data_IF_169002655822
#
_entry.id   IF_169002655822
#
_cell.length_a   1.000
_cell.length_b   1.000
_cell.length_c   1.000
_cell.angle_alpha   90.00
_cell.angle_beta   90.00
_cell.angle_gamma   90.00
#
_symmetry.space_group_name_H-M   'P 1'
#
loop_
_entity.id
_entity.type
_entity.pdbx_description
1 polymer ?
#
# COMPACT_ATOMS: atom_id res chain seq x y z
N UNK A 1 5.87 2.78 14.34
CA UNK A 1 5.68 2.30 12.69
C UNK A 1 5.66 0.92 12.63
N UNK A 2 4.21 0.02 11.63
CA UNK A 2 4.46 -1.17 11.72
C UNK A 2 4.87 -1.46 10.34
N UNK A 3 5.27 -2.99 10.14
CA UNK A 3 5.42 -3.52 8.38
C UNK A 3 4.09 -3.43 8.30
N UNK A 4 3.73 -3.52 7.40
CA UNK A 4 2.78 -3.39 6.38
C UNK A 4 3.05 -4.36 5.15
N UNK A 5 1.77 -5.63 4.87
CA UNK A 5 2.00 -6.26 3.72
C UNK A 5 1.00 -6.55 2.88
N UNK A 6 0.88 -5.94 1.50
CA UNK A 6 0.09 -5.86 0.82
C UNK A 6 0.01 -6.55 -0.80
N UNK A 7 -1.30 -7.13 -1.56
CA UNK A 7 -0.88 -7.59 -3.07
C UNK A 7 -1.50 -6.29 -3.37
N UNK A 8 -1.19 -5.93 -4.64
CA UNK A 8 -1.59 -5.49 -5.81
C UNK A 8 -1.61 -6.24 -7.01
N UNK A 9 -2.85 -6.29 -8.16
CA UNK A 9 -2.42 -7.39 -8.50
C UNK A 9 -3.59 -6.57 -10.05
N UNK A 10 -3.31 -6.81 -11.31
CA UNK A 10 -3.93 -6.13 -12.55
C UNK A 10 -4.09 -6.95 -13.45
N UNK A 11 -5.11 -7.11 -14.41
CA UNK A 11 -5.25 -7.99 -15.41
C UNK A 11 -5.50 -7.19 -16.45
N UNK A 12 -5.35 -8.04 -17.92
CA UNK A 12 -5.52 -7.45 -19.18
C UNK A 12 -6.90 -8.47 -19.93
N UNK A 13 -7.84 -7.78 -20.13
CA UNK A 13 -8.77 -8.49 -20.47
C UNK A 13 -8.89 -9.03 -22.02
N UNK A 14 -8.05 -7.96 -22.78
CA UNK A 14 -7.79 -8.48 -24.10
C UNK A 14 -6.79 -9.58 -24.60
N UNK A 15 -5.77 -9.37 -23.59
CA UNK A 15 -4.80 -10.54 -23.45
C UNK A 15 -4.93 -11.29 -21.98
N UNK A 16 -5.41 -12.30 -21.69
CA UNK A 16 -5.66 -12.88 -19.98
C UNK A 16 -4.44 -13.94 -20.06
N UNK A 17 -3.31 -14.41 -21.32
CA UNK A 17 -2.31 -15.11 -20.98
C UNK A 17 -1.21 -14.55 -20.01
N UNK A 18 -1.08 -13.09 -20.36
CA UNK A 18 0.30 -12.26 -19.49
C UNK A 18 -0.99 -11.11 -18.58
N UNK A 19 0.30 -10.67 -17.55
CA UNK A 19 -0.18 -9.86 -16.49
C UNK A 19 0.83 -8.97 -16.88
N UNK A 20 0.10 -7.61 -16.31
CA UNK A 20 0.59 -6.22 -16.54
C UNK A 20 1.99 -6.26 -15.33
N UNK A 21 2.52 -5.37 -15.58
CA UNK A 21 3.64 -4.74 -14.20
C UNK A 21 3.27 -3.97 -13.56
N UNK A 22 3.03 -4.14 -12.34
CA UNK A 22 2.44 -4.01 -11.26
C UNK A 22 3.42 -2.76 -9.99
N UNK A 23 3.76 -1.52 -10.09
CA UNK A 23 4.28 -1.05 -9.23
C UNK A 23 3.30 -0.22 -8.35
N UNK A 24 3.69 0.02 -7.01
CA UNK A 24 2.79 0.90 -5.69
C UNK A 24 3.72 1.43 -4.75
N UNK A 25 3.27 2.37 -4.55
CA UNK A 25 3.93 3.40 -3.28
C UNK A 25 3.13 3.74 -2.22
N UNK A 26 3.15 3.71 -1.47
CA UNK A 26 4.66 3.24 -0.29
C UNK A 26 4.36 1.84 -0.84
N UNK A 27 5.82 0.92 -0.93
CA UNK A 27 6.24 -0.28 -1.46
C UNK A 27 5.59 -1.50 -0.14
N UNK A 28 5.05 -2.61 -0.53
CA UNK A 28 4.96 -3.66 -0.06
C UNK A 28 5.63 -4.07 1.31
N UNK A 29 5.64 -4.41 2.04
CA UNK A 29 6.62 -4.99 3.46
C UNK A 29 7.98 -3.69 3.88
N UNK A 30 7.28 -2.85 3.76
CA UNK A 30 7.83 -1.46 4.38
C UNK A 30 7.47 -1.29 5.81
N UNK A 31 7.91 -0.17 6.93
CA UNK A 31 7.13 0.61 7.75
C UNK A 31 6.15 1.46 7.19
N UNK A 32 4.66 1.54 7.81
CA UNK A 32 3.85 2.74 7.84
C UNK A 32 4.22 3.25 9.09
N UNK A 33 3.37 4.78 8.93
CA UNK A 33 3.31 5.43 10.18
C UNK A 33 1.74 4.86 10.41
N UNK A 34 1.48 5.33 11.88
CA UNK A 34 0.09 5.25 12.60
C UNK A 34 -0.30 6.06 11.87
N UNK A 35 -1.98 5.67 11.53
CA UNK A 35 -2.42 6.50 10.77
C UNK A 35 -3.50 5.75 9.27
N UNK A 36 -3.92 6.69 8.47
CA UNK A 36 -4.11 6.75 7.19
C UNK A 36 -2.78 6.62 6.51
N UNK A 37 -2.57 5.63 5.25
CA UNK A 37 -1.76 6.11 4.31
C UNK A 37 -2.41 5.21 3.33
N UNK A 38 -2.19 6.24 2.22
CA UNK A 38 -3.07 6.27 1.02
C UNK A 38 -1.79 5.48 0.19
N UNK A 39 -1.75 4.09 -0.34
CA UNK A 39 -0.95 3.45 -1.49
C UNK A 39 -1.61 3.62 -2.96
N UNK A 40 -0.89 4.08 -3.92
CA UNK A 40 -1.38 4.34 -4.80
C UNK A 40 -0.42 3.59 -6.06
N UNK A 41 -1.04 2.72 -6.94
CA UNK A 41 -0.33 1.88 -7.77
C UNK A 41 -0.94 1.96 -8.81
N UNK A 42 0.27 1.29 -10.19
CA UNK A 42 0.60 1.68 -11.57
C UNK A 42 0.47 0.28 -12.25
N UNK A 43 -0.31 -0.03 -13.10
CA UNK A 43 -0.23 -1.37 -13.74
C UNK A 43 0.42 -0.69 -15.77
N UNK A 44 0.88 -1.50 -15.99
CA UNK A 44 1.88 -1.35 -17.15
C UNK A 44 1.67 -2.97 -17.99
N UNK A 45 1.21 -2.91 -18.61
CA UNK A 45 1.50 -3.95 -19.83
C UNK A 45 2.38 -4.02 -21.00
N UNK A 46 2.72 -4.98 -22.11
CA UNK A 46 3.79 -4.82 -22.26
C UNK A 46 4.01 -4.38 -23.80
N UNK A 47 2.99 -3.56 -24.41
CA UNK A 47 2.77 -3.05 -25.18
C UNK A 47 3.80 -1.69 -25.76
N UNK A 48 3.55 -1.14 -27.10
CA UNK A 48 4.90 -0.07 -27.11
C UNK A 48 4.31 0.62 -27.97
N UNK A 49 3.52 2.18 -27.66
CA UNK A 49 4.22 2.29 -26.19
C UNK A 49 2.72 1.89 -25.00
N UNK A 50 3.08 1.72 -24.04
CA UNK A 50 2.47 0.85 -23.12
C UNK A 50 1.06 1.67 -22.49
N UNK A 51 0.21 0.60 -22.39
CA UNK A 51 -1.01 1.24 -21.84
C UNK A 51 -0.62 1.03 -20.13
N UNK A 52 -1.08 1.90 -19.28
CA UNK A 52 -1.46 2.13 -18.37
C UNK A 52 -2.86 2.78 -17.94
N UNK A 53 -2.77 1.76 -16.39
CA UNK A 53 -3.79 1.90 -15.92
C UNK A 53 -3.34 2.39 -14.13
N UNK A 54 -4.02 3.34 -13.38
CA UNK A 54 -3.83 3.30 -12.33
C UNK A 54 -5.24 3.10 -10.66
N UNK A 55 -4.73 2.90 -10.17
CA UNK A 55 -5.57 2.49 -8.66
C UNK A 55 -4.81 2.72 -7.53
N UNK A 56 -6.09 2.90 -6.48
CA UNK A 56 -5.34 3.49 -5.18
C UNK A 56 -6.08 3.06 -4.16
N UNK A 57 -5.68 2.32 -2.49
CA UNK A 57 -6.23 1.73 -1.77
C UNK A 57 -5.87 2.85 -0.36
N UNK A 58 -6.50 2.59 0.74
CA UNK A 58 -5.96 2.89 2.22
C UNK A 58 -6.01 1.88 3.16
N UNK A 59 -4.43 2.25 3.53
CA UNK A 59 -4.16 1.24 4.67
C UNK A 59 -4.25 1.92 6.23
N UNK A 60 -5.02 1.60 6.97
CA UNK A 60 -4.93 2.18 8.31
C UNK A 60 -4.40 1.24 8.94
N UNK A 61 -2.94 1.69 9.62
CA UNK A 61 -2.24 1.28 10.29
C UNK A 61 -3.29 1.80 12.03
N UNK A 62 -3.55 0.67 13.09
CA UNK A 62 -3.58 1.01 14.14
C UNK A 62 -2.44 0.83 15.22
N UNK A 63 -2.23 2.38 15.59
CA UNK A 63 -1.34 2.74 16.50
C UNK A 63 -1.67 1.59 18.04
N UNK A 64 -0.80 1.05 18.44
CA UNK A 64 -0.64 0.76 19.81
C UNK A 64 0.18 1.86 20.61
N UNK A 65 -0.96 2.84 21.19
CA UNK A 65 -0.40 3.57 22.49
C UNK A 65 0.17 2.05 23.47
N UNK A 66 1.45 2.05 23.80
CA UNK A 66 2.19 1.49 24.91
C UNK A 66 1.61 2.01 25.65
N UNK A 67 0.50 1.29 26.68
CA UNK A 67 -0.16 1.83 27.86
C UNK A 67 1.04 1.72 29.05
N UNK A 68 1.14 2.77 28.89
CA UNK A 68 2.64 3.06 29.93
C UNK A 68 3.11 4.66 29.64
N UNK A 69 2.22 5.62 30.09
CA UNK A 69 2.57 6.60 30.56
C UNK A 69 1.97 6.86 31.85
N UNK A 70 2.39 6.61 32.53
CA UNK A 70 2.25 7.20 33.90
C UNK A 70 2.00 8.53 34.07
N UNK A 71 1.16 9.18 34.42
CA UNK A 71 1.51 10.73 34.32
C UNK A 71 1.80 10.69 35.88
N UNK A 72 3.64 10.93 36.26
CA UNK A 72 3.55 11.69 37.78
C UNK A 72 2.30 12.62 38.00
N UNK A 73 1.98 11.78 39.14
CA UNK A 73 0.50 12.39 39.76
C UNK A 73 1.33 14.01 40.28
N UNK A 74 -0.39 15.03 40.48
CA UNK A 74 -0.81 15.99 41.20
C UNK A 74 -1.61 16.22 41.81
N UNK A 75 -1.95 15.47 42.60
CA UNK A 75 -1.65 16.05 44.60
C UNK A 75 -0.75 16.48 44.47
#
# INVERSE_FOLDING_TARGET
>A
MTIVTYSATGSLPDDPGSAPTVRCSPASGIPFPSGPTTVNCTASDQTTPPDVATGRFQVEVKGTFRSAQVFPGWQ
#
